data_IF_247831176903
#
_entry.id   IF_247831176903
#
_cell.length_a   1.000
_cell.length_b   1.000
_cell.length_c   1.000
_cell.angle_alpha   90.00
_cell.angle_beta   90.00
_cell.angle_gamma   90.00
#
_symmetry.space_group_name_H-M   'P 1'
#
loop_
_entity.id
_entity.type
_entity.pdbx_description
1 polymer ?
#
# COMPACT_ATOMS: atom_id res chain seq x y z
N UNK A 1 19.88 -32.65 28.17
CA UNK A 1 20.58 -32.16 26.85
C UNK A 1 19.95 -31.54 25.74
N UNK A 2 19.66 -30.88 25.33
CA UNK A 2 18.65 -29.80 24.52
C UNK A 2 19.66 -30.49 23.11
N UNK A 3 19.26 -31.01 22.02
CA UNK A 3 19.66 -31.72 20.78
C UNK A 3 19.69 -29.98 20.19
N UNK A 4 20.58 -29.34 19.94
CA UNK A 4 20.13 -28.24 19.29
C UNK A 4 20.27 -29.18 17.34
N UNK A 5 19.30 -28.53 17.24
CA UNK A 5 19.08 -29.15 15.97
C UNK A 5 19.01 -27.73 14.91
N UNK A 6 20.59 -27.55 14.45
CA UNK A 6 20.81 -26.51 13.39
C UNK A 6 20.01 -26.64 12.24
N UNK A 7 18.59 -25.98 12.88
CA UNK A 7 17.97 -25.83 11.49
C UNK A 7 18.38 -24.56 10.37
N UNK A 8 18.25 -25.10 9.19
CA UNK A 8 18.61 -24.77 7.67
C UNK A 8 17.63 -23.02 7.56
N UNK A 9 18.12 -21.80 7.75
CA UNK A 9 17.48 -21.13 7.36
C UNK A 9 16.54 -20.78 5.82
N UNK A 10 16.85 -21.49 5.02
CA UNK A 10 16.39 -21.71 3.68
C UNK A 10 15.15 -23.13 4.28
N UNK A 11 15.29 -24.04 4.86
CA UNK A 11 14.43 -24.79 5.47
C UNK A 11 12.74 -24.05 6.25
N UNK A 12 13.46 -23.17 7.18
CA UNK A 12 12.25 -22.35 8.01
C UNK A 12 11.67 -21.26 7.07
N UNK A 13 12.37 -20.61 6.17
CA UNK A 13 12.03 -19.86 5.13
C UNK A 13 10.35 -20.45 4.36
N UNK A 14 11.34 -22.02 3.73
CA UNK A 14 9.98 -22.51 3.47
C UNK A 14 8.80 -22.80 3.92
N UNK A 15 8.98 -23.29 5.55
CA UNK A 15 7.84 -23.68 5.89
C UNK A 15 6.95 -22.59 6.63
N UNK A 16 7.88 -21.32 7.21
CA UNK A 16 7.46 -20.25 6.98
C UNK A 16 6.09 -19.73 5.95
N UNK A 17 6.86 -19.32 4.53
CA UNK A 17 5.95 -19.67 3.23
C UNK A 17 4.57 -20.20 3.20
N UNK A 18 4.90 -21.57 3.75
CA UNK A 18 3.67 -22.51 3.55
C UNK A 18 2.68 -22.32 4.15
N UNK A 19 2.95 -22.09 5.61
CA UNK A 19 1.95 -21.70 7.05
C UNK A 19 1.29 -20.35 6.59
N UNK A 20 1.64 -19.25 5.83
CA UNK A 20 1.31 -18.65 5.87
C UNK A 20 0.43 -18.37 4.29
N UNK A 21 1.05 -18.93 3.16
CA UNK A 21 -0.18 -19.58 1.93
C UNK A 21 -1.38 -19.98 2.88
N UNK A 22 -1.23 -21.21 3.56
CA UNK A 22 -2.28 -21.71 4.01
C UNK A 22 -3.34 -20.58 5.16
N UNK A 23 -2.56 -20.05 5.60
CA UNK A 23 -3.59 -18.91 6.56
C UNK A 23 -4.25 -17.79 5.40
N UNK A 24 -3.98 -17.95 4.28
CA UNK A 24 -4.36 -17.20 2.71
C UNK A 24 -3.74 -15.93 3.06
N UNK A 25 -3.11 -15.41 3.80
CA UNK A 25 -1.77 -14.26 3.87
C UNK A 25 -0.71 -14.15 2.55
N UNK A 26 -0.95 -14.36 1.64
CA UNK A 26 -0.32 -14.42 -0.06
C UNK A 26 0.67 -13.59 0.17
N UNK A 27 -0.18 -11.72 0.56
CA UNK A 27 1.16 -11.26 0.53
C UNK A 27 2.56 -10.59 1.17
N UNK A 28 1.95 -11.64 2.84
CA UNK A 28 3.24 -11.51 3.80
C UNK A 28 4.11 -12.90 3.42
N UNK A 29 3.40 -14.30 2.60
CA UNK A 29 3.92 -15.40 1.97
C UNK A 29 5.10 -14.39 0.74
N UNK A 30 4.44 -13.87 -0.17
CA UNK A 30 5.29 -13.16 -0.94
C UNK A 30 6.38 -12.02 -0.84
N UNK A 31 6.18 -11.50 0.19
CA UNK A 31 7.73 -10.76 0.85
C UNK A 31 8.34 -12.08 1.41
N UNK A 32 8.22 -12.42 2.36
CA UNK A 32 9.21 -13.88 2.67
C UNK A 32 9.89 -14.25 1.76
N UNK A 33 9.26 -15.11 0.70
CA UNK A 33 9.63 -15.56 -0.87
C UNK A 33 10.61 -14.64 -1.36
N UNK A 34 10.56 -13.42 -1.43
CA UNK A 34 11.43 -12.45 -2.26
C UNK A 34 12.51 -12.05 -0.86
N UNK A 35 12.20 -12.21 0.31
CA UNK A 35 13.66 -12.08 1.56
C UNK A 35 14.54 -13.13 1.34
N UNK A 36 13.79 -14.70 1.02
CA UNK A 36 14.45 -15.63 0.97
C UNK A 36 15.30 -15.60 -0.41
N UNK A 37 14.92 -15.31 -1.19
CA UNK A 37 15.93 -15.20 -2.69
C UNK A 37 16.89 -14.46 -2.83
N UNK A 38 16.93 -13.27 -2.15
CA UNK A 38 17.77 -12.28 -1.58
C UNK A 38 18.92 -12.73 -0.99
N UNK A 39 18.07 -13.40 0.48
CA UNK A 39 18.95 -13.36 1.46
C UNK A 39 20.22 -14.76 0.72
N UNK A 40 19.65 -15.81 -0.01
CA UNK A 40 20.20 -16.94 -0.44
C UNK A 40 21.17 -16.61 -1.51
N UNK A 41 21.22 -15.60 -2.33
CA UNK A 41 22.08 -14.59 -3.13
C UNK A 41 23.33 -13.94 -2.13
N UNK A 42 22.63 -13.43 -1.22
CA UNK A 42 24.39 -12.90 -0.30
C UNK A 42 24.73 -14.26 0.22
N UNK A 43 23.56 -15.15 0.25
CA UNK A 43 24.51 -16.69 1.02
C UNK A 43 25.97 -17.14 0.02
N UNK A 44 25.60 -17.49 -0.97
CA UNK A 44 25.68 -18.39 -2.17
C UNK A 44 25.69 -19.49 -2.12
N UNK A 45 26.79 -19.90 -1.85
CA UNK A 45 26.92 -21.95 -1.37
C UNK A 45 26.90 -22.07 0.34
N UNK A 46 26.80 -20.86 0.62
CA UNK A 46 26.73 -21.32 1.94
C UNK A 46 25.67 -21.69 2.76
N UNK A 47 25.54 -22.81 3.26
CA UNK A 47 23.71 -23.37 3.78
C UNK A 47 24.10 -22.27 5.52
N UNK A 48 23.31 -21.64 5.72
CA UNK A 48 23.69 -21.19 7.08
C UNK A 48 22.13 -21.34 7.81
N UNK A 49 22.37 -21.93 9.09
CA UNK A 49 21.70 -21.96 10.13
C UNK A 49 20.50 -20.76 10.88
N UNK A 50 20.21 -21.34 11.65
CA UNK A 50 19.13 -20.05 12.30
C UNK A 50 20.65 -19.71 13.07
N UNK A 51 21.32 -20.35 13.72
CA UNK A 51 22.48 -20.11 14.98
C UNK A 51 23.62 -19.00 14.18
N UNK A 52 23.56 -19.15 12.81
CA UNK A 52 24.32 -18.29 12.13
C UNK A 52 23.68 -16.56 11.73
N UNK A 53 22.56 -16.66 12.60
CA UNK A 53 21.86 -15.38 12.24
C UNK A 53 22.18 -14.68 13.02
N UNK A 54 23.78 -14.51 13.19
CA UNK A 54 24.14 -13.44 14.50
C UNK A 54 24.34 -11.80 13.65
N UNK A 55 24.64 -10.86 14.67
CA UNK A 55 24.88 -9.30 14.15
C UNK A 55 25.86 -9.23 13.47
N UNK A 56 26.41 -9.88 13.19
CA UNK A 56 27.81 -9.61 12.12
C UNK A 56 27.08 -10.55 11.05
N UNK A 57 26.70 -10.92 10.85
CA UNK A 57 26.21 -11.52 9.74
C UNK A 57 25.16 -10.42 8.90
N UNK A 58 24.23 -10.13 9.65
CA UNK A 58 22.93 -9.04 9.42
C UNK A 58 23.27 -8.31 9.12
N UNK A 59 24.88 -7.10 9.56
CA UNK A 59 25.26 -6.34 9.38
C UNK A 59 26.51 -6.94 7.44
N UNK A 60 26.81 -7.62 7.71
CA UNK A 60 27.09 -8.33 5.77
C UNK A 60 26.24 -8.30 5.27
N UNK A 61 24.98 -8.74 5.48
CA UNK A 61 24.12 -8.33 4.38
C UNK A 61 23.43 -7.50 3.62
N UNK A 62 23.71 -6.55 5.24
CA UNK A 62 22.81 -5.01 4.60
C UNK A 62 23.69 -4.60 3.65
N UNK A 63 25.11 -5.13 4.39
CA UNK A 63 26.03 -4.07 2.84
C UNK A 63 26.10 -4.56 1.79
N UNK A 64 26.03 -5.96 1.73
CA UNK A 64 25.67 -6.39 0.21
C UNK A 64 24.65 -5.47 -0.52
N UNK A 65 23.16 -5.64 0.52
CA UNK A 65 22.02 -4.73 0.03
C UNK A 65 22.15 -3.59 -0.37
N UNK A 66 23.16 -2.51 -0.11
CA UNK A 66 23.72 -1.06 -0.07
C UNK A 66 24.35 -1.46 -1.63
N UNK A 67 25.62 -2.11 -1.46
CA UNK A 67 26.05 -2.66 -2.57
C UNK A 67 25.28 -3.35 -3.77
N UNK A 68 24.17 -3.78 -4.46
CA UNK A 68 23.09 -3.93 -4.57
C UNK A 68 22.04 -2.06 -5.63
N UNK A 69 22.85 -1.74 -4.61
CA UNK A 69 22.04 -0.10 -5.08
C UNK A 69 20.97 0.42 -3.93
N UNK A 70 20.01 -0.67 -3.39
CA UNK A 70 18.68 -0.88 -2.42
C UNK A 70 19.00 0.33 -1.92
N UNK A 71 17.77 1.62 -1.90
CA UNK A 71 17.44 2.10 -1.15
C UNK A 71 17.03 1.85 -0.07
N UNK A 72 17.49 2.97 1.31
CA UNK A 72 17.22 2.36 2.57
C UNK A 72 15.86 1.76 3.13
N UNK A 73 14.88 2.38 3.10
CA UNK A 73 13.32 1.38 3.18
C UNK A 73 13.20 -0.02 2.60
N UNK A 74 13.98 0.22 1.37
CA UNK A 74 14.05 -1.73 0.78
C UNK A 74 14.87 -2.58 1.51
N UNK A 75 16.27 -1.85 1.72
CA UNK A 75 16.80 -2.72 2.74
C UNK A 75 16.01 -2.82 4.08
N UNK A 76 15.23 -2.16 4.72
CA UNK A 76 14.70 -2.32 5.91
C UNK A 76 13.54 -3.32 5.54
N UNK A 77 12.89 -3.67 4.59
CA UNK A 77 11.65 -4.56 4.33
C UNK A 77 12.43 -5.52 4.72
N UNK A 78 13.96 -6.05 3.73
CA UNK A 78 13.98 -7.11 4.97
C UNK A 78 14.16 -7.85 5.68
N UNK A 79 14.68 -6.67 6.16
CA UNK A 79 15.44 -6.77 7.63
C UNK A 79 14.28 -7.37 8.69
N UNK A 80 13.48 -6.57 8.33
CA UNK A 80 11.75 -6.52 9.06
C UNK A 80 11.39 -7.99 8.56
N UNK A 81 11.34 -8.32 7.66
CA UNK A 81 10.73 -9.81 6.87
C UNK A 81 11.99 -10.82 8.15
N UNK A 82 13.12 -10.99 7.89
CA UNK A 82 14.44 -11.62 8.51
C UNK A 82 14.08 -11.47 10.05
N UNK A 83 13.81 -9.96 10.53
CA UNK A 83 13.67 -10.12 12.53
C UNK A 83 12.16 -10.91 12.52
N UNK A 84 11.31 -11.00 11.86
CA UNK A 84 10.23 -11.38 12.31
C UNK A 84 10.46 -13.29 11.85
N UNK A 85 11.27 -13.47 11.27
CA UNK A 85 11.19 -14.99 10.63
C UNK A 85 12.20 -15.28 11.72
N UNK A 86 13.50 -14.78 12.33
CA UNK A 86 13.91 -15.18 13.15
C UNK A 86 13.23 -15.37 14.73
N UNK A 87 12.64 -14.00 15.41
CA UNK A 87 11.58 -14.19 16.14
C UNK A 87 10.93 -15.12 16.56
N UNK A 88 10.37 -15.42 15.12
CA UNK A 88 9.54 -16.87 14.99
C UNK A 88 9.97 -18.21 15.77
N UNK A 89 11.61 -18.16 14.87
CA UNK A 89 12.28 -18.98 15.28
C UNK A 89 12.85 -18.85 16.95
N UNK A 90 12.72 -17.68 17.47
CA UNK A 90 12.98 -17.79 18.75
C UNK A 90 11.78 -18.08 19.94
N UNK A 91 10.85 -17.78 19.26
CA UNK A 91 9.89 -18.35 19.94
C UNK A 91 9.44 -19.75 19.71
N UNK A 92 9.96 -20.85 18.72
CA UNK A 92 9.96 -21.93 18.79
C UNK A 92 10.82 -22.58 19.69
N UNK A 93 11.57 -22.12 20.22
CA UNK A 93 12.93 -23.17 21.11
C UNK A 93 13.85 -23.51 19.79
N UNK A 94 13.63 -22.88 18.43
CA UNK A 94 14.97 -23.56 17.78
C UNK A 94 15.94 -22.80 17.56
N UNK A 95 15.98 -21.34 17.90
CA UNK A 95 17.51 -21.15 18.14
C UNK A 95 17.27 -20.05 19.29
N UNK A 96 18.81 -19.47 20.34
CA UNK A 96 18.96 -19.02 21.35
C UNK A 96 18.69 -17.16 20.54
N UNK A 97 18.21 -16.11 21.86
CA UNK A 97 17.87 -14.67 20.62
C UNK A 97 19.34 -14.50 21.32
N UNK A 98 19.92 -13.98 20.18
CA UNK A 98 21.19 -13.45 20.04
C UNK A 98 20.90 -11.56 20.03
N UNK A 99 19.89 -11.29 19.58
CA UNK A 99 19.48 -9.93 18.96
C UNK A 99 20.58 -9.26 17.94
N UNK A 100 19.97 -9.89 16.71
CA UNK A 100 20.92 -9.63 15.65
C UNK A 100 20.35 -8.72 14.78
N UNK A 101 19.15 -8.03 15.16
CA UNK A 101 18.81 -6.87 14.40
C UNK A 101 18.89 -5.47 14.84
N UNK A 102 19.76 -5.56 16.26
CA UNK A 102 19.73 -4.20 17.47
C UNK A 102 20.30 -3.35 16.56
N UNK A 103 21.22 -3.45 15.89
CA UNK A 103 21.90 -2.46 15.05
C UNK A 103 21.68 -2.03 13.50
N UNK A 104 20.89 -2.36 13.11
CA UNK A 104 20.55 -2.47 11.47
C UNK A 104 18.74 -1.38 11.40
N UNK A 105 18.72 -0.40 10.69
CA UNK A 105 17.65 0.08 10.68
C UNK A 105 16.63 -0.97 10.19
N UNK A 106 15.37 -1.15 10.72
CA UNK A 106 14.35 -2.05 10.44
C UNK A 106 12.92 -0.68 10.43
N UNK A 107 13.28 0.82 10.56
CA UNK A 107 12.24 1.82 10.34
C UNK A 107 11.53 1.82 8.97
N UNK A 108 11.16 3.21 8.99
CA UNK A 108 10.81 3.91 7.75
C UNK A 108 10.52 5.14 7.21
N UNK A 109 11.38 5.25 6.69
CA UNK A 109 11.50 6.98 5.88
C UNK A 109 10.72 7.48 5.52
N UNK A 110 10.73 9.05 5.74
CA UNK A 110 9.42 9.36 5.14
C UNK A 110 9.56 9.33 3.46
N UNK A 111 8.58 9.38 2.46
CA UNK A 111 8.80 9.32 1.30
C UNK A 111 7.71 10.71 0.45
N UNK A 112 8.04 11.08 0.13
CA UNK A 112 7.23 12.20 -0.96
C UNK A 112 6.19 11.63 -1.55
N UNK A 113 4.86 12.25 -1.24
CA UNK A 113 3.53 11.53 -1.29
C UNK A 113 3.23 12.82 -2.63
N UNK A 114 2.78 11.75 -4.17
CA UNK A 114 2.35 12.92 -4.64
C UNK A 114 0.98 12.66 -5.33
N UNK A 115 0.13 13.68 -4.31
CA UNK A 115 -0.85 14.30 -4.87
C UNK A 115 -0.91 15.08 -5.98
N UNK A 116 -2.04 14.97 -6.60
CA UNK A 116 -2.62 16.03 -7.93
C UNK A 116 -3.79 16.73 -7.28
N UNK A 117 -3.35 18.00 -7.88
CA UNK A 117 -4.48 19.04 -8.05
C UNK A 117 -5.76 18.33 -8.57
N UNK A 118 -6.89 19.03 -7.84
CA UNK A 118 -8.63 18.84 -8.82
C UNK A 118 -8.26 19.22 -9.78
N UNK A 119 -7.60 20.20 -10.70
CA UNK A 119 -7.16 20.51 -12.17
C UNK A 119 -6.56 19.28 -12.89
N UNK A 120 -5.49 18.69 -12.19
CA UNK A 120 -4.66 17.31 -12.61
C UNK A 120 -5.66 16.35 -12.48
N UNK A 121 -6.38 15.77 -11.60
CA UNK A 121 -7.28 14.80 -11.50
C UNK A 121 -8.77 15.05 -13.00
N UNK A 122 -8.90 16.27 -12.93
CA UNK A 122 -9.70 16.04 -14.46
C UNK A 122 -9.06 16.31 -15.89
N UNK A 123 -7.74 17.30 -15.71
CA UNK A 123 -7.05 15.97 -16.77
C UNK A 123 -7.26 15.27 -17.03
N UNK A 124 -6.59 14.33 -16.04
CA UNK A 124 -6.55 12.69 -16.20
C UNK A 124 -8.12 12.55 -16.82
N UNK A 125 -9.45 12.97 -16.31
CA UNK A 125 -10.57 12.63 -16.36
C UNK A 125 -10.86 12.47 -18.24
N UNK A 126 -10.27 13.49 -18.41
CA UNK A 126 -10.47 13.80 -20.30
C UNK A 126 -9.75 13.19 -21.34
N UNK A 127 -8.44 12.79 -20.87
CA UNK A 127 -7.45 11.23 -21.50
C UNK A 127 -8.50 10.76 -22.22
N UNK A 128 -8.54 11.02 -23.41
CA UNK A 128 -9.13 9.80 -24.43
C UNK A 128 -8.03 8.27 -24.39
N UNK A 129 -8.75 7.55 -23.99
CA UNK A 129 -8.14 6.17 -23.89
C UNK A 129 -8.72 5.11 -24.88
N UNK A 130 -7.83 4.84 -25.42
CA UNK A 130 -8.43 3.50 -26.81
C UNK A 130 -8.02 2.27 -25.96
N UNK A 131 -9.05 1.30 -26.44
CA UNK A 131 -9.23 -0.01 -25.84
C UNK A 131 -9.79 0.07 -24.39
N UNK A 132 -9.98 -1.14 -24.21
CA UNK A 132 -11.06 -1.25 -22.66
C UNK A 132 -10.06 -1.86 -21.93
N UNK A 133 -8.62 -1.54 -21.70
CA UNK A 133 -7.94 -1.48 -20.39
C UNK A 133 -7.34 -0.39 -20.16
N UNK A 134 -7.25 0.53 -21.01
CA UNK A 134 -6.79 2.00 -20.28
C UNK A 134 -8.12 2.71 -20.14
N UNK A 135 -9.06 2.24 -20.99
CA UNK A 135 -10.26 2.58 -20.00
C UNK A 135 -10.51 2.41 -18.73
N UNK A 136 -10.31 1.00 -18.36
CA UNK A 136 -10.58 0.20 -16.94
C UNK A 136 -10.07 1.04 -16.25
N UNK A 137 -8.68 0.96 -16.42
CA UNK A 137 -7.63 2.04 -15.72
C UNK A 137 -7.51 3.05 -14.96
N UNK A 138 -8.27 4.15 -16.11
CA UNK A 138 -8.57 5.70 -15.83
C UNK A 138 -10.07 5.25 -15.07
N UNK A 139 -11.14 4.61 -15.33
CA UNK A 139 -11.91 4.73 -14.67
C UNK A 139 -11.91 4.55 -13.10
N UNK A 140 -11.03 3.11 -12.62
CA UNK A 140 -10.81 2.72 -11.34
C UNK A 140 -9.78 4.26 -10.47
N UNK A 141 -9.25 4.41 -11.33
CA UNK A 141 -8.48 5.64 -11.05
C UNK A 141 -9.56 6.73 -10.41
N UNK A 142 -10.36 6.67 -11.30
CA UNK A 142 -11.46 7.79 -11.03
C UNK A 142 -12.27 7.47 -9.74
N UNK A 143 -12.71 5.90 -10.41
CA UNK A 143 -13.48 5.63 -8.65
C UNK A 143 -12.98 5.75 -7.36
N UNK A 144 -11.21 5.22 -7.47
CA UNK A 144 -10.28 5.53 -5.95
C UNK A 144 -10.48 6.98 -5.74
N UNK A 145 -10.59 7.53 -6.19
CA UNK A 145 -10.59 9.17 -5.68
C UNK A 145 -11.62 9.63 -5.25
N UNK A 146 -13.08 9.13 -6.25
CA UNK A 146 -14.30 9.52 -5.94
C UNK A 146 -14.85 8.43 -4.53
N UNK A 147 -14.45 7.77 -4.07
CA UNK A 147 -14.75 6.51 -3.10
C UNK A 147 -13.39 6.84 -1.79
N UNK A 148 -13.58 8.03 -1.53
CA UNK A 148 -12.52 8.78 -0.81
C UNK A 148 -10.97 7.98 -0.84
N UNK A 149 -10.89 7.87 -1.86
CA UNK A 149 -9.62 7.39 -2.01
C UNK A 149 -9.11 5.19 -1.80
N UNK A 150 -10.22 4.68 -1.73
CA UNK A 150 -10.34 2.97 -1.85
C UNK A 150 -9.36 2.19 -2.84
N UNK A 151 -8.16 1.53 -1.95
CA UNK A 151 -6.73 1.33 -2.95
C UNK A 151 -6.89 0.54 -3.81
N UNK A 152 -6.42 -0.04 -4.65
CA UNK A 152 -6.38 -0.74 -5.88
C UNK A 152 -6.80 -2.45 -5.38
N UNK A 153 -5.96 -3.00 -4.38
CA UNK A 153 -7.04 -4.17 -3.86
C UNK A 153 -8.10 -4.02 -3.02
N UNK A 154 -8.22 -3.08 -2.86
CA UNK A 154 -9.67 -3.09 -2.05
C UNK A 154 -10.83 -2.95 -3.31
N UNK A 155 -10.44 -1.81 -4.85
CA UNK A 155 -11.38 -2.31 -5.90
C UNK A 155 -11.57 -3.53 -6.04
N UNK A 156 -9.96 -4.31 -6.70
CA UNK A 156 -10.20 -5.58 -7.14
C UNK A 156 -11.10 -6.60 -6.11
N UNK A 157 -11.32 -6.80 -5.38
CA UNK A 157 -11.63 -7.44 -4.89
C UNK A 157 -13.31 -6.87 -3.48
N UNK A 158 -13.86 -6.12 -4.34
CA UNK A 158 -14.69 -5.12 -4.11
C UNK A 158 -16.15 -6.04 -4.38
N UNK A 159 -17.11 -6.76 -3.99
CA UNK A 159 -17.95 -7.78 -3.78
C UNK A 159 -19.13 -6.63 -4.53
N UNK A 160 -20.22 -7.25 -5.23
CA UNK A 160 -21.59 -6.73 -5.43
C UNK A 160 -22.11 -6.23 -4.36
N UNK A 161 -22.52 -7.91 -3.24
CA UNK A 161 -22.93 -7.61 -1.73
C UNK A 161 -22.37 -6.74 -1.07
N UNK A 162 -21.61 -5.83 -1.13
CA UNK A 162 -20.64 -4.70 -0.76
C UNK A 162 -21.63 -3.17 -0.70
N UNK A 163 -22.23 -3.10 -1.58
CA UNK A 163 -23.32 -2.02 -2.60
C UNK A 163 -24.45 -2.64 -2.03
N UNK A 164 -24.94 -1.40 -0.80
CA UNK A 164 -25.95 -1.20 -0.37
C UNK A 164 -27.16 0.34 -0.24
N UNK A 165 -27.77 0.08 -1.58
CA UNK A 165 -28.25 1.36 -1.81
C UNK A 165 -27.72 1.82 -2.78
N UNK A 166 -27.48 3.44 -1.69
CA UNK A 166 -26.84 4.37 -2.18
C UNK A 166 -24.92 4.61 -1.65
N UNK A 167 -24.97 3.20 -0.81
CA UNK A 167 -23.89 3.12 -0.25
C UNK A 167 -22.93 2.14 -0.48
N UNK A 168 -21.36 2.65 -0.37
CA UNK A 168 -20.31 0.99 -0.53
C UNK A 168 -20.00 0.63 1.01
N UNK A 169 -20.66 -0.64 1.42
CA UNK A 169 -19.77 -1.10 2.96
C UNK A 169 -19.03 -2.18 2.83
N UNK A 170 -17.26 -1.71 3.29
CA UNK A 170 -16.39 -2.87 3.24
C UNK A 170 -15.66 -2.98 3.81
N UNK A 171 -14.64 -4.06 4.21
CA UNK A 171 -13.76 -4.15 5.52
C UNK A 171 -12.48 -3.96 4.29
N UNK A 172 -11.85 -3.05 4.64
CA UNK A 172 -10.24 -3.08 3.79
C UNK A 172 -9.44 -4.17 4.26
N UNK A 173 -9.24 -4.15 3.38
CA UNK A 173 -7.80 -6.08 3.18
C UNK A 173 -7.15 -5.56 4.07
N UNK A 174 -6.01 -4.39 4.45
CA UNK A 174 -4.86 -4.51 4.54
C UNK A 174 -5.12 -3.95 6.13
N UNK A 175 -6.10 -3.41 6.79
CA UNK A 175 -6.38 -3.43 8.18
C UNK A 175 -7.85 -4.20 8.90
N UNK A 176 -8.18 -4.41 8.27
CA UNK A 176 -9.62 -5.31 8.83
C UNK A 176 -10.77 -3.97 8.82
N UNK A 177 -10.70 -2.72 8.91
CA UNK A 177 -11.06 -1.44 9.25
C UNK A 177 -12.28 -1.36 8.51
N UNK A 178 -13.53 -1.29 8.98
CA UNK A 178 -14.81 -1.19 8.21
C UNK A 178 -15.08 0.18 7.85
N UNK A 179 -15.70 0.25 6.44
CA UNK A 179 -15.20 1.72 5.57
C UNK A 179 -16.88 1.68 5.08
N UNK A 180 -16.95 2.66 5.06
CA UNK A 180 -18.89 2.97 4.50
C UNK A 180 -18.47 4.37 3.98
N UNK A 181 -18.77 4.75 2.39
CA UNK A 181 -18.80 5.66 1.53
C UNK A 181 -20.14 5.59 0.50
N UNK A 182 -20.28 6.92 0.53
CA UNK A 182 -21.76 7.34 -0.54
C UNK A 182 -21.14 6.93 -1.86
N UNK A 183 -22.27 6.27 -2.33
CA UNK A 183 -21.88 6.42 -3.72
C UNK A 183 -22.27 7.78 -4.55
N UNK A 184 -21.51 8.14 -4.91
CA UNK A 184 -21.38 9.85 -5.83
C UNK A 184 -21.83 9.05 -7.04
N UNK A 185 -22.66 10.31 -8.29
CA UNK A 185 -22.48 10.07 -9.36
C UNK A 185 -21.47 9.63 -10.71
N UNK A 186 -20.36 9.60 -10.13
CA UNK A 186 -19.22 9.30 -10.87
C UNK A 186 -19.08 7.74 -10.32
N UNK A 187 -19.43 7.55 -9.05
CA UNK A 187 -19.20 6.32 -9.06
C UNK A 187 -19.72 5.12 -9.84
N UNK A 188 -20.90 5.55 -9.38
CA UNK A 188 -22.10 5.14 -9.57
C UNK A 188 -22.65 4.68 -11.56
N UNK A 189 -21.74 5.74 -11.53
CA UNK A 189 -22.03 5.33 -13.65
C UNK A 189 -20.51 4.31 -13.95
N UNK A 190 -19.53 4.63 -13.33
CA UNK A 190 -18.63 3.71 -13.50
C UNK A 190 -19.02 2.22 -12.82
N UNK A 191 -20.04 2.02 -11.82
CA UNK A 191 -20.43 0.59 -11.43
C UNK A 191 -21.51 0.03 -12.90
N UNK A 192 -22.14 0.67 -13.67
CA UNK A 192 -23.30 0.61 -14.14
C UNK A 192 -22.23 0.22 -15.37
N UNK A 193 -21.11 0.94 -15.86
CA UNK A 193 -20.54 0.51 -16.99
C UNK A 193 -20.16 -0.68 -17.02
N UNK A 194 -19.70 -1.83 -15.97
CA UNK A 194 -18.39 -2.73 -16.11
C UNK A 194 -19.93 -3.88 -15.27
N UNK A 195 -21.08 -3.48 -15.23
CA UNK A 195 -22.05 -4.49 -14.98
C UNK A 195 -22.44 -5.22 -15.71
N UNK A 196 -21.91 -5.62 -17.29
CA UNK A 196 -22.42 -6.66 -18.15
C UNK A 196 -21.15 -7.36 -18.48
N UNK A 197 -20.16 -6.59 -18.21
CA UNK A 197 -18.60 -7.36 -18.12
C UNK A 197 -18.45 -8.25 -16.83
N UNK A 198 -18.94 -7.99 -15.98
CA UNK A 198 -19.02 -8.80 -14.72
C UNK A 198 -19.86 -9.90 -14.23
N UNK A 199 -21.31 -10.13 -15.19
CA UNK A 199 -22.35 -10.77 -15.19
C UNK A 199 -21.29 -12.24 -14.84
N UNK A 200 -21.91 -12.98 -13.37
CA UNK A 200 -21.45 -14.24 -13.03
C UNK A 200 -20.64 -14.36 -12.07
N UNK A 201 -19.64 -12.60 -12.18
CA UNK A 201 -19.04 -12.59 -10.96
C UNK A 201 -19.78 -12.06 -9.65
N UNK A 202 -18.96 -12.28 -8.94
CA UNK A 202 -19.32 -11.32 -7.49
C UNK A 202 -18.71 -10.10 -7.20
N UNK A 203 -17.69 -10.00 -8.18
CA UNK A 203 -17.12 -8.67 -7.82
C UNK A 203 -17.85 -7.71 -8.98
N UNK A 204 -17.38 -6.20 -8.34
CA UNK A 204 -17.49 -5.41 -9.31
C UNK A 204 -16.97 -5.05 -10.67
N UNK A 205 -15.60 -5.21 -10.25
CA UNK A 205 -15.19 -5.01 -11.42
C UNK A 205 -14.30 -6.36 -12.47
N UNK A 206 -13.93 -6.13 -13.99
CA UNK A 206 -13.49 -7.35 -14.24
C UNK A 206 -12.43 -7.57 -14.49
N UNK A 207 -11.83 -8.31 -13.45
CA UNK A 207 -10.31 -8.68 -13.05
C UNK A 207 -10.11 -10.18 -12.40
N UNK A 208 -11.27 -10.40 -11.63
CA UNK A 208 -10.85 -11.75 -11.08
C UNK A 208 -11.43 -13.05 -11.55
N UNK A 209 -12.88 -12.20 -12.26
CA UNK A 209 -13.82 -13.42 -12.56
C UNK A 209 -14.41 -14.16 -11.28
N UNK A 210 -13.96 -15.37 -12.15
CA UNK A 210 -14.64 -16.63 -10.32
C UNK A 210 -13.49 -17.04 -10.01
N UNK A 211 -12.29 -16.51 -9.64
CA UNK A 211 -10.81 -16.68 -9.31
C UNK A 211 -10.97 -16.77 -7.79
N UNK A 212 -10.46 -17.18 -6.93
CA UNK A 212 -10.30 -17.14 -5.64
C UNK A 212 -9.13 -18.12 -4.99
N UNK A 213 -9.12 -17.92 -3.57
CA UNK A 213 -7.70 -18.05 -3.06
C UNK A 213 -6.01 -17.34 -3.51
N UNK A 214 -5.55 -18.69 -3.63
CA UNK A 214 -4.15 -17.86 -4.71
C UNK A 214 -3.71 -17.69 -6.41
N UNK A 215 -4.89 -18.11 -6.64
CA UNK A 215 -4.89 -17.83 -8.25
C UNK A 215 -5.44 -16.26 -8.05
N UNK A 216 -6.98 -16.14 -7.55
CA UNK A 216 -6.96 -14.52 -7.60
C UNK A 216 -5.85 -13.60 -6.73
N UNK A 217 -5.03 -13.74 -5.75
CA UNK A 217 -3.52 -12.84 -5.32
C UNK A 217 -3.03 -12.86 -6.68
N UNK A 218 -2.81 -14.61 -7.67
CA UNK A 218 -1.84 -14.26 -8.74
C UNK A 218 -2.39 -13.42 -9.31
N UNK A 219 -3.50 -13.21 -9.86
CA UNK A 219 -4.29 -12.26 -11.12
C UNK A 219 -4.20 -10.94 -10.42
N UNK A 220 -4.48 -10.74 -9.21
CA UNK A 220 -4.32 -9.17 -8.34
C UNK A 220 -2.99 -8.68 -8.98
N UNK A 221 -1.85 -9.45 -8.38
CA UNK A 221 -0.54 -8.80 -8.60
C UNK A 221 -0.24 -8.44 -10.39
N UNK A 222 -0.52 -9.43 -10.96
CA UNK A 222 -0.38 -8.99 -12.18
C UNK A 222 -1.51 -7.46 -12.87
N UNK A 223 -2.56 -7.72 -12.37
CA UNK A 223 -3.66 -6.73 -12.76
C UNK A 223 -2.96 -5.08 -11.70
N UNK A 224 -2.40 -5.33 -11.12
CA UNK A 224 -1.39 -3.68 -9.73
C UNK A 224 -0.71 -3.37 -11.14
N UNK A 225 0.29 -4.74 -11.92
CA UNK A 225 1.57 -3.95 -12.80
C UNK A 225 0.98 -3.41 -13.87
N UNK A 226 -0.11 -4.40 -14.40
CA UNK A 226 -0.65 -4.09 -15.62
C UNK A 226 -1.56 -2.61 -15.47
N UNK A 227 -1.89 -1.84 -14.43
CA UNK A 227 -2.67 -0.84 -14.16
C UNK A 227 -1.92 0.60 -13.57
N UNK A 228 -0.91 0.11 -12.95
CA UNK A 228 0.74 0.91 -12.83
C UNK A 228 0.66 1.42 -14.13
N UNK A 229 1.25 0.82 -15.10
CA UNK A 229 1.78 0.75 -16.49
C UNK A 229 0.62 1.49 -17.58
N UNK A 230 -0.73 1.21 -16.76
CA UNK A 230 -1.90 2.15 -17.73
C UNK A 230 -1.74 3.65 -17.41
N UNK A 231 -1.52 3.83 -16.24
CA UNK A 231 -1.75 5.16 -15.47
C UNK A 231 -0.41 5.74 -15.65
N UNK A 232 0.60 4.98 -16.17
CA UNK A 232 1.66 5.55 -16.39
C UNK A 232 1.56 6.19 -17.71
N UNK A 233 0.81 5.70 -18.63
CA UNK A 233 0.53 6.06 -20.49
C UNK A 233 -0.26 7.08 -20.21
N UNK A 234 -1.79 6.93 -19.31
CA UNK A 234 -3.02 7.95 -19.22
C UNK A 234 -2.05 9.23 -18.57
N UNK A 235 -1.52 9.16 -17.54
CA UNK A 235 -0.32 10.47 -17.24
C UNK A 235 0.38 10.87 -18.36
N UNK A 236 1.48 10.35 -18.69
CA UNK A 236 1.54 10.78 -19.89
C UNK A 236 1.00 11.52 -21.31
N UNK A 237 -0.18 11.33 -21.17
CA UNK A 237 -1.11 11.33 -22.45
C UNK A 237 -1.56 13.09 -21.74
N UNK A 238 -1.80 12.64 -20.44
CA UNK A 238 -2.51 14.22 -20.01
C UNK A 238 -1.17 15.17 -19.36
N UNK A 239 0.17 15.12 -20.46
CA UNK A 239 1.53 16.27 -19.98
C UNK A 239 1.50 15.85 -18.45
N UNK A 240 1.61 15.24 -17.89
CA UNK A 240 2.33 14.78 -16.59
C UNK A 240 2.88 13.70 -15.62
N UNK A 241 3.90 13.89 -14.70
CA UNK A 241 4.52 13.15 -13.84
C UNK A 241 4.20 11.90 -13.87
N UNK A 242 4.74 10.99 -13.97
CA UNK A 242 4.35 9.01 -13.96
C UNK A 242 3.61 8.86 -12.48
N UNK A 243 1.97 8.78 -12.84
CA UNK A 243 1.09 8.38 -11.55
C UNK A 243 0.64 7.17 -11.59
N UNK A 244 0.41 6.87 -9.88
CA UNK A 244 0.80 5.15 -9.55
C UNK A 244 -0.94 5.22 -8.90
N UNK A 245 -1.13 3.87 -8.68
CA UNK A 245 -2.32 2.93 -7.63
C UNK A 245 -3.00 3.66 -6.39
N UNK A 246 -1.33 4.40 -6.24
CA UNK A 246 -1.75 5.23 -4.73
C UNK A 246 -2.17 6.67 -4.79
N UNK A 247 -1.75 7.44 -6.17
CA UNK A 247 -1.84 8.63 -5.96
C UNK A 247 -2.98 9.26 -5.84
N UNK A 248 -4.51 8.57 -6.34
CA UNK A 248 -5.99 9.18 -6.45
C UNK A 248 -6.29 9.24 -4.63
N UNK A 249 -6.35 8.04 -3.83
CA UNK A 249 -5.91 8.36 -2.46
C UNK A 249 -5.35 9.63 -2.06
N UNK A 250 -3.97 9.62 -2.47
CA UNK A 250 -3.02 10.88 -1.60
C UNK A 250 -3.58 12.18 -2.07
N UNK A 251 -4.05 12.26 -3.64
CA UNK A 251 -5.41 13.44 -3.95
C UNK A 251 -6.38 13.72 -2.87
N UNK A 252 -7.20 12.41 -2.82
CA UNK A 252 -7.87 12.26 -2.22
C UNK A 252 -8.09 12.95 -1.33
N UNK A 253 -6.94 12.55 0.12
CA UNK A 253 -6.79 12.97 1.09
C UNK A 253 -6.44 14.56 1.36
N UNK A 254 -5.18 14.42 0.77
CA UNK A 254 -4.79 16.20 0.17
C UNK A 254 -5.86 16.91 0.12
N UNK A 255 -7.04 16.80 -0.85
CA UNK A 255 -7.85 17.73 -1.57
C UNK A 255 -8.93 17.69 0.11
N UNK A 256 -9.47 16.51 0.82
CA UNK A 256 -10.11 16.78 1.71
C UNK A 256 -9.84 17.34 2.83
N UNK A 257 -8.20 17.18 3.40
CA UNK A 257 -7.56 18.34 4.39
C UNK A 257 -7.91 19.77 3.67
N UNK A 258 -7.37 20.31 2.21
CA UNK A 258 -7.70 21.54 2.06
C UNK A 258 -8.84 22.20 2.11
N UNK A 259 -10.24 21.32 2.28
CA UNK A 259 -11.11 22.00 2.28
C UNK A 259 -11.73 21.61 3.61
N UNK A 260 -10.90 21.75 4.42
CA UNK A 260 -11.25 21.71 5.92
C UNK A 260 -11.26 20.33 7.30
N UNK A 261 -11.46 19.05 6.19
CA UNK A 261 -11.49 17.82 6.88
C UNK A 261 -10.49 17.87 8.08
N UNK A 262 -10.99 17.90 8.93
CA UNK A 262 -9.79 16.73 10.36
C UNK A 262 -9.02 15.95 10.01
N UNK A 263 -7.82 15.15 11.10
CA UNK A 263 -7.25 14.63 10.65
C UNK A 263 -7.94 13.28 11.22
N UNK A 264 -9.25 13.10 12.05
CA UNK A 264 -9.75 12.31 12.36
C UNK A 264 -10.51 11.63 10.91
N UNK A 265 -11.53 12.55 10.89
CA UNK A 265 -12.07 12.01 9.82
C UNK A 265 -11.59 11.64 8.38
N UNK A 266 -10.64 12.53 8.10
CA UNK A 266 -9.99 11.56 7.14
C UNK A 266 -9.35 10.22 7.66
N UNK A 267 -8.74 10.23 8.73
CA UNK A 267 -8.32 8.85 9.04
C UNK A 267 -9.18 7.63 9.17
N UNK A 268 -10.38 7.78 9.53
CA UNK A 268 -12.02 7.16 9.03
C UNK A 268 -12.20 6.76 7.92
N UNK A 269 -12.10 7.56 7.29
CA UNK A 269 -12.36 7.35 5.86
C UNK A 269 -11.68 6.56 4.96
N UNK A 270 -10.32 7.44 5.39
CA UNK A 270 -9.22 6.10 4.93
C UNK A 270 -8.58 4.63 5.67
N UNK A 271 -9.60 4.47 6.38
CA UNK A 271 -9.46 3.03 7.53
C UNK A 271 -8.32 2.99 7.82
N UNK A 272 -7.66 4.07 8.48
CA UNK A 272 -6.19 3.93 9.23
C UNK A 272 -6.75 3.33 10.21
N UNK A 273 -5.63 2.75 11.36
CA UNK A 273 -6.01 2.20 12.83
C UNK A 273 -5.46 3.40 13.80
N UNK A 274 -4.95 4.19 12.77
CA UNK A 274 -4.39 5.17 14.09
C UNK A 274 -3.71 7.08 13.23
N UNK A 275 -4.39 7.58 13.73
CA UNK A 275 -4.11 8.99 12.91
C UNK A 275 -2.64 9.42 12.45
N UNK A 276 -1.73 8.74 13.29
CA UNK A 276 -0.60 9.06 13.15
C UNK A 276 -0.06 8.62 12.04
N UNK A 277 -0.73 7.78 11.30
CA UNK A 277 -0.60 6.83 10.04
C UNK A 277 -1.38 8.28 8.67
N UNK A 278 -2.01 8.64 9.28
CA UNK A 278 -2.83 10.30 8.57
C UNK A 278 -1.85 11.32 8.61
N UNK A 279 -1.56 11.57 9.28
CA UNK A 279 -0.25 12.66 9.79
C UNK A 279 1.00 12.36 8.43
N UNK A 280 1.85 10.98 8.73
CA UNK A 280 2.60 10.99 7.75
C UNK A 280 2.25 10.94 6.30
N UNK A 281 0.98 10.64 6.20
CA UNK A 281 0.04 10.60 4.85
C UNK A 281 0.26 12.31 4.26
N UNK A 282 -0.10 13.14 5.28
CA UNK A 282 -0.52 14.85 5.39
C UNK A 282 0.84 15.38 5.34
N UNK A 283 1.86 14.88 5.45
CA UNK A 283 3.06 15.60 6.32
C UNK A 283 4.09 16.68 5.38
N UNK A 284 3.26 17.15 4.49
CA UNK A 284 3.95 18.28 3.43
C UNK A 284 3.15 19.66 4.00
N UNK A 285 3.31 20.36 5.44
CA UNK A 285 2.62 21.70 5.61
C UNK A 285 2.45 22.72 4.37
N UNK A 286 1.57 23.22 3.22
CA UNK A 286 1.60 24.39 2.76
C UNK A 286 1.87 25.82 3.70
N UNK A 287 3.34 25.93 3.81
CA UNK A 287 3.67 27.46 4.22
C UNK A 287 2.35 28.49 3.77
N UNK A 288 1.76 28.36 2.46
CA UNK A 288 0.90 29.57 2.24
C UNK A 288 -0.35 29.25 2.88
N UNK A 289 -0.86 27.95 3.98
CA UNK A 289 -1.77 27.92 4.60
C UNK A 289 -1.52 28.50 5.85
N UNK A 290 -0.24 28.37 6.32
CA UNK A 290 -0.03 29.00 8.03
C UNK A 290 -0.19 30.63 7.45
N UNK A 291 0.31 31.13 6.46
CA UNK A 291 0.31 32.45 5.81
C UNK A 291 -1.27 33.13 5.59
N UNK A 292 -2.15 32.12 4.90
CA UNK A 292 -3.14 32.72 4.77
C UNK A 292 -3.93 32.77 6.43
N UNK A 293 -3.83 31.98 7.44
CA UNK A 293 -4.71 31.56 8.89
C UNK A 293 -3.77 32.92 9.08
N UNK A 294 -2.74 33.09 9.36
CA UNK A 294 -2.06 34.30 9.65
C UNK A 294 -2.29 35.82 9.49
N UNK A 295 -2.55 35.61 8.28
CA UNK A 295 -2.89 37.32 7.47
C UNK A 295 -4.43 37.33 7.53
N UNK A 296 -5.24 36.31 7.91
CA UNK A 296 -7.09 36.45 8.20
C UNK A 296 -6.64 36.86 9.72
N UNK A 297 -6.25 36.28 10.62
CA UNK A 297 -5.97 36.62 12.38
C UNK A 297 -5.17 38.32 12.42
N UNK A 298 -4.34 38.38 11.50
CA UNK A 298 -3.94 39.79 11.73
C UNK A 298 -4.97 40.89 10.94
N UNK A 299 -5.52 40.56 10.01
CA UNK A 299 -6.66 41.40 9.06
C UNK A 299 -7.76 41.69 10.38
N UNK A 300 -8.13 40.57 11.22
CA UNK A 300 -9.02 40.88 12.13
C UNK A 300 -8.96 41.29 13.41
N UNK A 301 -7.60 41.79 13.63
CA UNK A 301 -6.34 42.67 14.80
C UNK A 301 -6.53 43.97 14.27
N UNK A 302 -6.70 44.48 13.28
CA UNK A 302 -6.47 45.42 12.54
C UNK A 302 -7.88 46.29 12.99
N UNK A 303 -9.48 45.06 12.57
CA UNK A 303 -10.60 45.86 13.24
C UNK A 303 -10.76 46.27 14.62
N UNK A 304 -9.89 46.08 15.47
CA UNK A 304 -10.03 46.26 16.74
C UNK A 304 -8.40 47.35 17.34
N UNK A 305 -7.56 47.31 16.65
CA UNK A 305 -6.85 48.27 16.89
C UNK A 305 -6.44 49.92 16.38
N UNK A 306 -7.47 49.72 15.15
CA UNK A 306 -7.23 51.04 14.60
C UNK A 306 -8.66 51.79 14.61
N UNK A 307 -9.48 51.46 15.28
CA UNK A 307 -10.85 52.22 15.76
C UNK A 307 -10.63 52.90 16.95
#
# INVERSE_FOLDING_TARGET
MKTTTHTPVRAFFTLRIAELESEGRWGTASNYAKTERSFRRFCGERELTLDDITPAEIEAYNRYLRECGLIRNSISQYNRVLRALYNEAVKRDLVADCSPFRKVYTGIDKTSKRALSEKDIARIASVETKGPFLELAKDMFLFSYATCGMTFVDMVYLKRSSIKGDRIVYYRRKTGSRIEVRLEGVAKRIIRKYQSRTRGSEYVFPILGNLSGREAYRRFTSALTEYNRALKKISGAAGMTCVSSYVPRHSWATAARNNGADISTISEALGHRSERTTIIYLSSFDRRKIEKVNKKLVDRLKMFVYL
#
